data_IF_716378119159
#
_entry.id   IF_716378119159
#
_cell.length_a   1.000
_cell.length_b   1.000
_cell.length_c   1.000
_cell.angle_alpha   90.00
_cell.angle_beta   90.00
_cell.angle_gamma   90.00
#
_symmetry.space_group_name_H-M   'P 1'
#
loop_
_entity.id
_entity.type
_entity.pdbx_description
1 polymer ?
#
# COMPACT_ATOMS: atom_id res chain seq x y z
N UNK A 1 4.99 4.26 -0.96
CA UNK A 1 4.20 5.04 -1.79
C UNK A 1 2.24 5.08 -2.34
N UNK A 2 2.05 4.24 -3.06
CA UNK A 2 0.65 4.16 -3.59
C UNK A 2 -0.36 3.15 -2.23
N UNK A 3 0.47 2.68 -1.47
CA UNK A 3 -0.66 1.79 0.27
C UNK A 3 -0.79 2.89 0.80
N UNK A 4 0.00 3.70 1.50
CA UNK A 4 0.12 4.69 2.14
C UNK A 4 -0.74 6.13 1.61
N UNK A 5 -0.55 5.91 0.46
CA UNK A 5 -1.74 7.17 -0.40
C UNK A 5 -3.19 6.38 -0.09
N UNK A 6 -3.27 5.35 -0.75
CA UNK A 6 -4.60 4.63 -0.17
C UNK A 6 -5.18 4.80 0.94
N UNK A 7 -4.48 4.32 1.65
CA UNK A 7 -4.80 3.95 3.05
C UNK A 7 -5.44 5.47 3.75
N UNK A 8 -4.59 6.65 3.64
CA UNK A 8 -4.83 7.70 4.07
C UNK A 8 -5.69 8.55 3.39
N UNK A 9 -6.30 8.04 2.25
CA UNK A 9 -7.23 8.77 1.37
C UNK A 9 -9.10 7.57 1.53
N UNK A 10 -8.58 6.49 1.83
CA UNK A 10 -10.03 5.39 1.96
C UNK A 10 -10.96 5.59 3.31
N UNK A 11 -12.04 5.01 3.45
CA UNK A 11 -12.80 4.95 4.49
C UNK A 11 -12.56 4.85 6.02
N UNK A 12 -11.18 4.04 5.77
CA UNK A 12 -10.57 3.93 7.30
C UNK A 12 -9.26 5.21 7.57
N UNK A 13 -9.30 6.37 6.85
CA UNK A 13 -7.74 7.29 7.19
C UNK A 13 -7.91 8.07 8.72
N UNK A 14 -8.86 8.09 9.13
CA UNK A 14 -8.43 8.82 10.57
C UNK A 14 -8.00 7.64 11.63
N UNK A 15 -8.11 6.34 11.13
CA UNK A 15 -7.70 5.42 12.16
C UNK A 15 -5.84 4.76 11.46
N UNK A 16 -5.58 5.41 10.16
CA UNK A 16 -4.18 4.91 10.18
C UNK A 16 -3.64 5.72 10.50
N UNK A 17 -2.57 4.48 11.56
CA UNK A 17 -1.36 5.50 12.00
C UNK A 17 0.13 5.08 11.15
N UNK A 18 -0.02 4.18 10.46
CA UNK A 18 1.48 3.45 9.98
C UNK A 18 0.87 2.68 8.69
N UNK A 19 1.88 2.82 7.41
CA UNK A 19 1.67 2.12 6.27
C UNK A 19 3.04 1.69 6.16
N UNK A 20 4.16 0.10 5.71
CA UNK A 20 5.24 0.63 5.80
C UNK A 20 5.59 -0.75 5.16
N UNK A 21 7.45 -0.86 4.58
CA UNK A 21 7.50 -1.99 4.61
C UNK A 21 7.89 -2.67 5.57
N UNK A 22 8.03 -4.28 5.71
CA UNK A 22 8.60 -5.37 6.71
C UNK A 22 10.32 -5.20 5.88
N UNK A 23 11.03 -5.24 6.95
CA UNK A 23 13.12 -5.32 6.52
C UNK A 23 12.99 -6.48 6.36
N UNK A 24 12.53 -7.71 6.11
CA UNK A 24 12.78 -8.46 5.54
C UNK A 24 12.16 -8.37 3.67
N UNK A 25 11.86 -7.96 3.86
CA UNK A 25 11.36 -7.74 2.17
C UNK A 25 10.02 -8.72 1.59
N UNK A 26 9.34 -8.92 3.06
CA UNK A 26 8.27 -9.96 2.29
C UNK A 26 6.81 -9.48 2.86
N UNK A 27 6.64 -8.24 2.87
CA UNK A 27 5.37 -7.66 3.16
C UNK A 27 5.39 -6.33 4.23
N UNK A 28 4.32 -6.15 4.39
CA UNK A 28 3.82 -4.64 4.81
C UNK A 28 3.37 -4.58 6.17
N UNK A 29 3.63 -3.40 7.26
CA UNK A 29 2.73 -3.16 8.90
C UNK A 29 2.19 -2.10 8.18
N UNK A 30 0.52 -2.42 8.31
CA UNK A 30 -0.62 -1.62 8.82
C UNK A 30 -0.72 -1.15 9.93
N UNK A 31 -0.63 -0.34 10.63
CA UNK A 31 -0.95 0.00 11.97
C UNK A 31 -2.11 0.53 11.88
N UNK A 32 -3.07 0.52 12.55
CA UNK A 32 -4.89 1.07 12.89
C UNK A 32 -5.00 1.36 14.05
N UNK A 33 -5.88 2.65 14.48
CA UNK A 33 -6.88 2.47 15.55
C UNK A 33 -7.64 1.80 15.43
N UNK A 34 -8.20 1.17 16.50
CA UNK A 34 -9.68 0.49 16.78
C UNK A 34 -9.28 -0.91 16.70
N UNK A 35 -10.93 -1.67 16.71
CA UNK A 35 -10.93 -2.49 16.48
C UNK A 35 -11.29 -3.51 15.29
N UNK A 36 -10.13 -3.75 14.12
CA UNK A 36 -10.45 -4.01 13.09
C UNK A 36 -10.14 -6.28 13.58
N UNK A 37 -11.28 -6.52 12.35
CA UNK A 37 -11.14 -7.83 12.55
C UNK A 37 -10.17 -8.07 11.02
N UNK A 38 -9.73 -9.65 11.30
CA UNK A 38 -8.78 -10.28 10.45
C UNK A 38 -9.32 -10.07 8.67
N UNK A 39 -10.34 -9.88 8.51
CA UNK A 39 -11.67 -9.92 7.44
C UNK A 39 -11.93 -9.07 7.00
N UNK A 40 -11.98 -7.65 8.02
CA UNK A 40 -11.97 -5.86 7.84
C UNK A 40 -10.36 -5.58 7.46
N UNK A 41 -9.18 -6.16 7.44
CA UNK A 41 -7.98 -5.83 7.23
C UNK A 41 -7.44 -6.52 6.08
N UNK A 42 -8.05 -7.70 5.84
CA UNK A 42 -8.20 -8.75 4.26
C UNK A 42 -9.00 -7.71 3.61
N UNK A 43 -9.99 -7.22 3.84
CA UNK A 43 -11.14 -6.71 2.68
C UNK A 43 -9.99 -5.36 2.04
N UNK A 44 -9.79 -4.21 3.38
CA UNK A 44 -9.17 -2.73 3.00
C UNK A 44 -7.72 -3.19 2.09
N UNK A 45 -7.03 -4.69 2.48
CA UNK A 45 -6.22 -4.71 1.73
C UNK A 45 -6.07 -4.76 0.12
N UNK A 46 -6.91 -6.00 0.51
CA UNK A 46 -7.62 -5.99 -1.22
C UNK A 46 -8.43 -4.62 -1.87
N UNK A 47 -8.74 -4.29 -1.62
CA UNK A 47 -9.33 -2.54 -2.01
C UNK A 47 -8.25 -2.21 -2.92
N UNK A 48 -7.26 -1.71 -1.84
CA UNK A 48 -6.07 -0.98 -1.95
C UNK A 48 -5.34 -1.93 -2.64
N UNK A 49 -5.17 -2.96 -3.03
CA UNK A 49 -3.93 -3.56 -4.02
C UNK A 49 -4.71 -3.42 -5.76
N UNK A 50 -6.46 -3.89 -5.74
CA UNK A 50 -7.23 -3.55 -7.00
C UNK A 50 -6.66 -2.31 -7.19
N UNK A 51 -6.83 -0.66 -5.98
CA UNK A 51 -6.52 0.36 -6.66
C UNK A 51 -5.58 0.42 -6.93
N UNK A 52 -4.36 0.13 -6.58
CA UNK A 52 -2.52 -0.03 -7.29
C UNK A 52 -2.39 -0.38 -8.57
N UNK A 53 -3.40 -1.12 -8.90
CA UNK A 53 -3.28 -1.56 -10.51
C UNK A 53 -3.95 -1.03 -11.69
N UNK A 54 -4.90 -0.04 -11.08
CA UNK A 54 -4.92 1.05 -11.94
C UNK A 54 -4.66 2.76 -12.01
N UNK A 55 -3.24 2.49 -11.59
CA UNK A 55 -2.22 3.86 -11.33
C UNK A 55 -1.54 3.75 -12.25
N UNK A 56 -1.40 5.16 -12.93
CA UNK A 56 -0.06 5.32 -14.15
C UNK A 56 1.62 6.12 -13.26
N UNK A 57 1.05 6.40 -12.00
CA UNK A 57 1.72 7.11 -11.57
C UNK A 57 2.06 6.78 -9.90
N UNK A 58 3.33 7.11 -9.72
CA UNK A 58 3.58 7.09 -8.33
C UNK A 58 3.89 8.40 -8.08
N UNK A 59 3.34 8.74 -6.90
CA UNK A 59 3.35 9.53 -5.96
C UNK A 59 4.68 10.41 -5.07
N UNK A 60 4.69 11.59 -4.77
CA UNK A 60 6.02 11.74 -4.56
C UNK A 60 7.53 10.96 -4.79
N UNK A 61 7.67 11.10 -6.01
CA UNK A 61 8.71 10.44 -6.90
C UNK A 61 9.58 10.97 -6.92
N UNK A 62 9.94 11.73 -6.66
CA UNK A 62 10.84 13.66 -6.40
C UNK A 62 11.82 13.34 -5.27
N UNK A 63 12.98 14.33 -5.24
CA UNK A 63 13.98 14.34 -4.70
C UNK A 63 13.41 15.13 -3.19
N UNK A 64 12.59 15.87 -3.64
CA UNK A 64 12.56 16.80 -2.01
C UNK A 64 11.20 16.08 -1.63
N UNK A 65 10.50 15.52 -2.06
CA UNK A 65 9.71 14.30 -1.00
C UNK A 65 10.12 12.69 -0.80
N UNK A 66 11.02 12.79 -1.24
CA UNK A 66 11.68 11.01 -1.73
C UNK A 66 13.23 10.39 -0.88
N UNK A 67 13.26 10.25 -0.07
CA UNK A 67 14.85 9.89 0.68
C UNK A 67 15.48 8.87 -0.27
N UNK A 68 15.02 8.19 -1.07
CA UNK A 68 15.79 7.50 -2.36
C UNK A 68 14.58 6.97 -3.29
N UNK A 69 14.52 8.92 -4.48
CA UNK A 69 13.26 8.99 -5.16
C UNK A 69 14.02 8.26 -6.77
N UNK A 70 15.36 7.76 -6.91
CA UNK A 70 15.19 6.12 -7.78
C UNK A 70 15.28 5.25 -7.41
N UNK A 71 14.56 4.72 -6.75
CA UNK A 71 13.99 3.04 -6.11
C UNK A 71 12.64 3.31 -6.28
N UNK A 72 12.18 3.23 -7.48
CA UNK A 72 10.57 3.38 -7.74
C UNK A 72 10.52 2.14 -8.90
N UNK A 73 9.75 1.38 -9.09
CA UNK A 73 9.08 0.35 -10.10
C UNK A 73 7.73 0.21 -9.91
N UNK A 74 7.16 0.80 -11.13
CA UNK A 74 5.88 0.82 -10.76
C UNK A 74 5.25 -0.73 -11.60
N UNK A 75 5.32 -1.04 -12.79
CA UNK A 75 5.42 -2.04 -13.33
C UNK A 75 5.73 -3.13 -12.19
N UNK A 76 6.78 -3.77 -11.41
CA UNK A 76 7.13 -4.52 -10.58
C UNK A 76 5.84 -4.59 -9.52
N UNK A 77 5.75 -3.59 -8.95
CA UNK A 77 4.72 -2.95 -7.87
C UNK A 77 3.42 -3.99 -8.39
N UNK A 78 3.01 -3.76 -9.48
CA UNK A 78 1.43 -4.01 -10.07
C UNK A 78 1.56 -5.27 -10.34
N UNK A 79 2.84 -6.04 -10.82
CA UNK A 79 2.49 -7.32 -11.01
C UNK A 79 2.61 -7.97 -9.26
N UNK A 80 3.66 -7.68 -8.82
CA UNK A 80 3.45 -7.97 -7.00
C UNK A 80 1.88 -8.16 -6.34
N UNK A 81 1.16 -6.91 -6.98
CA UNK A 81 0.01 -6.80 -6.58
C UNK A 81 -1.66 -7.87 -7.31
N UNK A 82 -1.02 -8.12 -8.72
CA UNK A 82 -1.98 -9.03 -9.23
C UNK A 82 -1.63 -10.14 -8.58
N UNK A 83 0.08 -10.71 -8.43
CA UNK A 83 -0.02 -11.93 -8.27
C UNK A 83 -0.73 -12.71 -6.66
N UNK A 84 -0.60 -11.50 -5.84
CA UNK A 84 -1.50 -11.39 -4.77
C UNK A 84 -2.53 -12.01 -4.53
N UNK A 85 -3.29 -11.09 -5.36
CA UNK A 85 -4.78 -11.11 -5.20
C UNK A 85 -5.46 -12.60 -6.51
N UNK A 86 -4.48 -12.98 -7.14
CA UNK A 86 -4.65 -14.21 -7.75
C UNK A 86 -4.29 -15.40 -6.87
N UNK A 87 -4.04 -15.61 -5.35
CA UNK A 87 -3.86 -16.35 -4.40
C UNK A 87 -4.68 -16.19 -3.45
N UNK A 88 -5.47 -15.44 -3.56
CA UNK A 88 -6.93 -15.29 -2.48
C UNK A 88 -7.40 -16.41 -2.82
#
# INVERSE_FOLDING_TARGET
HLMATWFRNSRAKEDVVYVGPMGCLTGMYIIMLGNYTVGDMRQLTIECLEWILTQDEVPATRPEACGNYLLHDLPMCKWECARYLDRL
#
